data_IF_814790870395
#
_entry.id   IF_814790870395
#
_cell.length_a   1.000
_cell.length_b   1.000
_cell.length_c   1.000
_cell.angle_alpha   90.00
_cell.angle_beta   90.00
_cell.angle_gamma   90.00
#
_symmetry.space_group_name_H-M   'P 1'
#
loop_
_entity.id
_entity.type
_entity.pdbx_description
1 polymer ?
#
# COMPACT_ATOMS: atom_id res chain seq x y z
N UNK A 1 -17.06 6.63 32.79
CA UNK A 1 -16.11 6.61 34.32
C UNK A 1 -14.46 6.70 33.11
N UNK A 2 -13.94 7.35 33.26
CA UNK A 2 -12.70 8.15 33.02
C UNK A 2 -11.42 7.28 34.02
N UNK A 3 -11.36 5.91 33.97
CA UNK A 3 -10.53 5.76 34.95
C UNK A 3 -8.95 6.28 34.39
N UNK A 4 -8.47 7.29 35.08
CA UNK A 4 -7.53 7.62 35.21
C UNK A 4 -6.30 6.56 35.88
N UNK A 5 -5.62 5.87 34.97
CA UNK A 5 -4.53 4.77 35.21
C UNK A 5 -4.04 5.01 36.29
N UNK A 6 -3.87 6.33 37.48
CA UNK A 6 -3.09 6.85 38.16
C UNK A 6 -4.04 6.59 39.25
N UNK A 7 -5.42 6.43 39.50
CA UNK A 7 -6.52 6.02 40.52
C UNK A 7 -6.50 4.74 41.03
N UNK A 8 -5.88 3.76 40.02
CA UNK A 8 -5.84 2.00 40.53
C UNK A 8 -4.60 1.91 41.36
N UNK A 9 -3.56 2.27 41.64
CA UNK A 9 -2.40 1.97 42.09
C UNK A 9 -2.13 3.36 43.09
N UNK A 10 -1.81 2.55 44.82
CA UNK A 10 -1.78 3.49 45.73
C UNK A 10 0.17 4.74 45.42
N UNK A 11 0.00 5.53 46.09
CA UNK A 11 0.99 6.86 45.06
C UNK A 11 2.30 6.79 46.07
N UNK A 12 2.82 5.91 46.42
CA UNK A 12 4.06 5.02 47.13
C UNK A 12 5.25 4.26 45.83
N UNK A 13 5.32 3.99 44.67
CA UNK A 13 6.09 3.40 43.95
C UNK A 13 5.53 4.20 42.31
N UNK A 14 6.55 5.10 41.92
CA UNK A 14 6.35 5.08 40.33
C UNK A 14 6.34 4.00 39.56
N UNK A 15 4.85 3.56 39.34
CA UNK A 15 4.96 2.16 38.55
C UNK A 15 5.59 2.95 37.10
N UNK A 16 6.38 1.80 36.88
CA UNK A 16 6.95 2.14 34.93
C UNK A 16 5.62 1.50 34.38
N UNK A 17 5.22 2.38 33.62
CA UNK A 17 4.14 2.57 32.21
C UNK A 17 4.78 2.20 30.69
N UNK A 18 4.07 1.75 29.91
CA UNK A 18 4.32 1.54 28.56
C UNK A 18 3.55 0.94 27.75
N UNK A 19 3.26 1.71 26.89
CA UNK A 19 1.98 1.48 25.75
C UNK A 19 2.49 0.67 24.53
N UNK A 20 1.63 0.05 23.96
CA UNK A 20 1.61 -0.24 22.44
C UNK A 20 0.39 0.13 22.05
N UNK A 21 0.25 0.21 20.33
CA UNK A 21 -0.78 0.93 19.58
C UNK A 21 -0.91 1.06 18.59
N UNK A 22 -1.59 0.19 17.82
CA UNK A 22 -1.61 -0.07 15.87
C UNK A 22 -1.28 1.36 15.25
N UNK A 23 -0.64 1.50 13.77
CA UNK A 23 -0.06 2.47 13.36
C UNK A 23 -0.75 2.01 11.77
N UNK A 24 -1.68 3.18 11.13
CA UNK A 24 -1.75 2.63 10.03
C UNK A 24 -1.61 4.35 8.63
N UNK A 25 -1.25 3.57 7.58
CA UNK A 25 -0.93 4.32 6.61
C UNK A 25 -2.00 5.16 6.29
N UNK A 26 -2.44 6.71 6.59
CA UNK A 26 -3.38 7.66 5.77
C UNK A 26 -3.65 7.69 4.76
N UNK A 27 -3.98 8.33 3.74
CA UNK A 27 -4.46 8.25 2.21
C UNK A 27 -3.76 9.15 1.94
N UNK A 28 -2.58 9.82 2.42
CA UNK A 28 -2.02 11.28 2.37
C UNK A 28 -0.62 11.04 2.31
N UNK A 29 -0.42 9.74 2.66
CA UNK A 29 0.90 9.00 2.88
C UNK A 29 1.64 9.90 3.80
N UNK A 30 1.40 10.06 5.40
CA UNK A 30 1.37 10.20 6.49
C UNK A 30 1.07 9.01 7.27
N UNK A 31 1.45 8.56 8.54
CA UNK A 31 1.47 7.64 9.57
C UNK A 31 0.28 8.30 10.64
N UNK A 32 -0.48 7.59 10.90
CA UNK A 32 -1.46 8.33 11.90
C UNK A 32 -1.55 6.28 12.87
N UNK A 33 -2.32 7.05 14.50
CA UNK A 33 -2.59 5.72 15.02
C UNK A 33 -3.66 5.24 15.35
N UNK A 34 -3.60 4.14 15.52
CA UNK A 34 -5.07 3.62 15.83
C UNK A 34 -5.20 3.50 17.19
N UNK A 35 -6.66 4.63 17.11
CA UNK A 35 -7.45 4.07 18.81
C UNK A 35 -8.43 3.63 18.89
N UNK A 36 -8.56 2.41 18.22
CA UNK A 36 -9.70 1.17 18.66
C UNK A 36 -9.18 0.42 20.02
N UNK A 37 -8.07 0.54 20.12
CA UNK A 37 -7.47 -0.56 21.11
C UNK A 37 -6.23 0.46 21.70
N UNK A 38 -5.36 -0.12 22.74
CA UNK A 38 -4.63 0.32 23.43
C UNK A 38 -3.91 -0.90 25.01
N UNK A 39 -3.06 -1.30 24.27
CA UNK A 39 -2.02 -2.24 25.17
C UNK A 39 -1.59 -1.43 25.93
N UNK A 40 -1.70 -1.51 27.58
CA UNK A 40 -0.64 -1.12 28.71
C UNK A 40 -0.37 -1.85 29.31
N UNK A 41 0.84 -1.71 29.79
CA UNK A 41 1.85 -2.73 30.51
C UNK A 41 2.29 -1.86 31.78
N UNK A 42 2.36 -2.33 32.87
CA UNK A 42 2.87 -1.74 33.92
C UNK A 42 3.77 -3.04 34.78
N UNK A 43 4.82 -2.43 35.34
CA UNK A 43 5.82 -3.07 36.30
C UNK A 43 5.57 -2.80 37.82
N UNK A 44 4.88 -3.87 38.48
CA UNK A 44 4.65 -3.52 39.95
C UNK A 44 5.75 -4.55 40.95
N UNK A 45 6.61 -3.85 41.12
CA UNK A 45 7.68 -4.95 42.35
C UNK A 45 6.86 -5.55 43.26
N UNK A 46 5.80 -5.27 43.86
CA UNK A 46 4.74 -5.80 44.75
C UNK A 46 4.07 -7.12 44.11
N UNK A 47 3.79 -7.26 43.06
CA UNK A 47 3.12 -8.26 42.40
C UNK A 47 4.34 -9.41 41.93
N UNK A 48 3.95 -11.06 42.76
CA UNK A 48 4.52 -12.07 42.60
C UNK A 48 4.27 -12.82 41.14
N UNK A 49 3.09 -12.76 41.02
CA UNK A 49 2.30 -12.99 39.81
C UNK A 49 2.18 -12.26 38.39
N UNK A 50 2.12 -12.74 37.56
CA UNK A 50 1.52 -11.56 36.40
C UNK A 50 0.19 -11.43 35.94
N UNK A 51 -0.74 -10.34 35.98
CA UNK A 51 -2.52 -10.15 35.53
C UNK A 51 -2.50 -9.51 34.60
N UNK A 52 -3.24 -10.28 34.01
CA UNK A 52 -3.81 -9.46 32.56
C UNK A 52 -4.94 -8.94 32.72
N UNK A 53 -5.01 -7.72 32.41
CA UNK A 53 -6.83 -7.29 32.48
C UNK A 53 -6.92 -6.80 31.03
N UNK A 54 -8.48 -7.02 31.04
CA UNK A 54 -8.78 -6.79 29.85
C UNK A 54 -9.96 -5.65 30.05
N UNK A 55 -10.17 -4.02 29.58
CA UNK A 55 -11.12 -3.83 29.82
C UNK A 55 -12.08 -3.36 28.66
N UNK A 56 -13.25 -2.97 28.28
CA UNK A 56 -13.80 -2.51 27.00
C UNK A 56 -14.79 -1.21 27.48
N UNK A 57 -14.19 -0.10 26.71
CA UNK A 57 -14.68 1.23 27.52
C UNK A 57 -15.93 1.50 26.39
N UNK A 58 -16.72 1.85 27.75
CA UNK A 58 -18.06 2.45 26.99
C UNK A 58 -18.50 3.03 26.06
N UNK A 59 -17.80 4.19 26.66
CA UNK A 59 -17.19 5.23 25.24
C UNK A 59 -15.53 5.74 24.69
N UNK A 60 -15.37 6.35 23.58
CA UNK A 60 -14.54 6.67 23.49
C UNK A 60 -13.85 7.73 24.54
N UNK A 61 -12.61 7.02 24.65
CA UNK A 61 -11.71 8.43 25.68
C UNK A 61 -10.01 8.29 24.91
N UNK A 62 -9.74 10.22 25.29
CA UNK A 62 -8.57 10.25 24.61
C UNK A 62 -7.73 10.06 25.73
N UNK A 63 -6.36 9.03 25.67
CA UNK A 63 -5.60 8.84 26.64
C UNK A 63 -4.17 10.00 26.93
N UNK A 64 -4.03 10.82 25.48
CA UNK A 64 -2.72 11.35 25.36
C UNK A 64 -1.81 10.84 24.81
N UNK A 65 -0.69 11.43 24.44
CA UNK A 65 0.35 10.99 23.38
C UNK A 65 1.67 10.96 24.23
N UNK A 66 1.55 10.33 25.42
CA UNK A 66 2.82 10.81 26.60
C UNK A 66 2.76 9.83 27.61
N UNK A 67 3.21 8.24 27.82
CA UNK A 67 4.26 8.13 28.97
C UNK A 67 5.73 7.15 28.40
N UNK A 68 6.28 7.77 28.91
CA UNK A 68 8.04 7.15 28.80
C UNK A 68 8.36 5.66 29.98
N UNK A 69 9.62 5.72 29.26
CA UNK A 69 10.30 4.16 29.29
C UNK A 69 11.27 3.89 30.55
N UNK A 70 10.94 2.95 31.37
CA UNK A 70 11.94 1.55 31.53
C UNK A 70 11.09 0.79 31.74
N UNK A 71 11.72 -0.49 31.39
CA UNK A 71 10.95 -1.79 31.37
C UNK A 71 11.44 -3.09 30.80
N UNK A 72 11.39 -4.12 31.24
CA UNK A 72 12.36 -5.75 31.41
C UNK A 72 11.71 -6.31 29.76
N UNK A 73 12.12 -7.09 29.35
CA UNK A 73 12.32 -7.65 28.13
C UNK A 73 10.76 -8.64 28.20
N UNK A 74 10.70 -9.01 29.63
CA UNK A 74 9.00 -10.16 29.30
C UNK A 74 7.80 -9.49 29.41
N UNK A 75 7.74 -8.32 29.82
CA UNK A 75 6.22 -7.51 30.12
C UNK A 75 6.44 -7.37 28.40
N UNK A 76 7.17 -6.69 27.83
CA UNK A 76 7.37 -6.31 26.54
C UNK A 76 6.81 -7.68 25.28
N UNK A 77 7.44 -8.61 25.60
CA UNK A 77 6.79 -9.64 24.58
C UNK A 77 5.38 -9.72 24.80
N UNK A 78 4.92 -10.17 26.19
CA UNK A 78 3.69 -10.26 26.82
C UNK A 78 2.56 -9.15 26.39
N UNK A 79 3.16 -8.39 26.32
CA UNK A 79 2.53 -6.94 25.49
C UNK A 79 2.37 -6.90 23.78
N UNK A 80 3.55 -7.23 22.93
CA UNK A 80 3.36 -7.85 21.90
C UNK A 80 2.50 -8.59 21.68
N UNK A 81 2.56 -10.14 22.20
CA UNK A 81 1.14 -11.24 21.86
C UNK A 81 0.03 -10.64 22.04
N UNK A 82 -0.52 -9.75 23.47
CA UNK A 82 -1.89 -9.27 23.11
C UNK A 82 -1.99 -8.25 21.72
N UNK A 83 -0.64 -7.07 21.17
CA UNK A 83 -0.87 -6.59 20.33
C UNK A 83 -1.03 -6.84 18.89
N UNK A 84 -0.89 -8.18 18.70
CA UNK A 84 -0.21 -8.98 17.33
C UNK A 84 -1.86 -9.75 17.31
N UNK A 85 -2.20 -9.90 18.53
CA UNK A 85 -4.03 -10.61 18.58
C UNK A 85 -4.85 -9.20 18.56
N UNK A 86 -4.13 -8.13 18.65
CA UNK A 86 -5.44 -6.50 18.18
C UNK A 86 -5.34 -6.22 17.06
N UNK A 87 -4.14 -6.48 16.86
CA UNK A 87 -3.88 -5.90 15.02
C UNK A 87 -5.47 -6.25 14.22
N UNK A 88 -5.69 -7.38 14.27
CA UNK A 88 -6.67 -7.88 13.51
C UNK A 88 -8.13 -7.02 13.94
N UNK A 89 -8.57 -6.81 12.69
CA UNK A 89 -10.00 -5.75 12.97
C UNK A 89 -11.13 -6.42 13.36
N UNK A 90 -11.43 -7.78 12.11
CA UNK A 90 -12.22 -8.89 12.23
C UNK A 90 -12.33 -9.26 13.82
N UNK A 91 -11.46 -9.50 14.19
CA UNK A 91 -10.80 -10.38 15.59
C UNK A 91 -11.52 -9.06 16.97
N UNK A 92 -11.15 -8.30 16.37
CA UNK A 92 -11.65 -7.33 17.67
C UNK A 92 -13.07 -6.82 17.32
N UNK A 93 -14.15 -6.80 16.39
CA UNK A 93 -15.25 -6.87 16.22
C UNK A 93 -16.26 -7.81 16.40
N UNK A 94 -15.37 -8.83 16.64
CA UNK A 94 -16.20 -10.11 17.04
C UNK A 94 -15.86 -10.45 18.71
N UNK A 95 -14.77 -9.79 19.16
CA UNK A 95 -14.78 -9.60 20.60
C UNK A 95 -15.63 -8.57 21.21
N UNK A 96 -16.30 -7.68 20.57
CA UNK A 96 -17.08 -6.53 20.67
C UNK A 96 -18.29 -6.60 21.23
N UNK A 97 -18.86 -8.19 19.93
CA UNK A 97 -19.96 -8.52 19.79
C UNK A 97 -20.46 -9.42 21.01
N UNK A 98 -19.48 -10.51 21.82
CA UNK A 98 -19.63 -10.85 23.16
C UNK A 98 -19.97 -10.29 24.10
N UNK A 99 -20.99 -10.71 25.23
CA UNK A 99 -21.46 -10.63 26.04
C UNK A 99 -21.12 -11.12 27.47
N UNK A 100 -20.82 -12.00 27.22
CA UNK A 100 -20.13 -13.25 28.30
C UNK A 100 -18.51 -13.52 28.42
N UNK A 101 -17.82 -13.40 29.66
CA UNK A 101 -16.48 -13.61 29.96
C UNK A 101 -15.89 -15.57 29.98
N UNK A 102 -17.06 -16.38 29.77
CA UNK A 102 -16.52 -17.77 29.59
C UNK A 102 -16.18 -17.20 27.54
N UNK A 103 -17.49 -16.57 26.87
CA UNK A 103 -17.36 -16.62 25.28
C UNK A 103 -16.12 -15.98 24.91
N UNK A 104 -15.96 -14.63 26.17
CA UNK A 104 -14.48 -13.88 25.56
C UNK A 104 -13.15 -14.38 25.44
N UNK A 105 -13.26 -15.30 26.60
CA UNK A 105 -12.14 -16.51 26.48
C UNK A 105 -11.80 -17.23 25.15
N UNK A 106 -13.46 -18.03 25.56
CA UNK A 106 -13.30 -18.82 24.14
C UNK A 106 -12.47 -18.06 23.03
N UNK A 107 -13.47 -17.40 22.21
CA UNK A 107 -12.96 -16.52 21.33
C UNK A 107 -11.03 -16.02 21.20
N UNK A 108 -10.96 -15.15 22.35
CA UNK A 108 -9.65 -15.00 22.50
C UNK A 108 -8.93 -16.03 21.91
N UNK A 109 -8.66 -17.30 22.90
CA UNK A 109 -7.79 -18.23 22.69
C UNK A 109 -8.28 -19.06 21.48
N UNK A 110 -8.67 -19.08 20.88
CA UNK A 110 -9.31 -19.92 19.43
C UNK A 110 -8.27 -19.13 18.28
N UNK A 111 -8.56 -17.78 18.58
CA UNK A 111 -7.77 -16.58 17.77
C UNK A 111 -6.51 -17.10 17.83
N UNK A 112 -5.77 -16.85 19.34
CA UNK A 112 -4.33 -17.50 19.61
C UNK A 112 -3.60 -18.72 19.45
N UNK A 113 -5.14 -19.46 19.68
CA UNK A 113 -4.40 -20.78 18.75
C UNK A 113 -3.75 -20.53 17.26
N UNK A 114 -4.52 -20.57 16.48
CA UNK A 114 -5.17 -20.12 15.25
C UNK A 114 -3.95 -19.40 14.47
N UNK A 115 -3.10 -17.82 15.02
CA UNK A 115 -2.12 -17.55 15.20
C UNK A 115 -1.25 -18.13 15.20
N UNK A 116 -0.98 -19.09 16.70
CA UNK A 116 0.26 -19.78 16.55
C UNK A 116 0.21 -21.02 15.85
N UNK A 117 -0.63 -21.38 15.18
CA UNK A 117 -0.73 -22.59 14.22
C UNK A 117 -0.21 -21.95 12.98
N UNK A 118 -0.43 -20.60 12.26
CA UNK A 118 -0.03 -19.85 11.33
C UNK A 118 1.56 -19.41 11.44
N UNK A 119 1.85 -19.42 13.13
CA UNK A 119 3.78 -19.15 13.18
C UNK A 119 4.07 -20.46 12.80
N UNK A 120 3.44 -21.84 13.48
CA UNK A 120 4.35 -22.75 13.11
C UNK A 120 4.23 -23.42 11.88
N UNK A 121 3.01 -23.18 11.14
CA UNK A 121 3.80 -23.19 9.76
C UNK A 121 4.91 -22.07 9.34
N UNK A 122 5.88 -22.59 9.01
CA UNK A 122 6.59 -21.25 8.67
C UNK A 122 6.18 -21.11 7.52
N UNK A 123 5.64 -19.29 6.42
CA UNK A 123 4.87 -19.53 5.46
C UNK A 123 5.67 -20.17 4.14
N UNK A 124 5.31 -21.12 3.97
CA UNK A 124 6.00 -21.98 3.00
C UNK A 124 7.02 -21.13 2.31
N UNK A 125 8.46 -21.25 2.14
CA UNK A 125 9.67 -20.40 1.71
C UNK A 125 8.86 -19.74 0.27
N UNK A 126 8.51 -18.93 0.16
CA UNK A 126 8.20 -17.97 -1.10
C UNK A 126 8.88 -18.20 -1.59
N UNK A 127 9.87 -19.30 -2.23
CA UNK A 127 10.83 -19.01 -3.41
C UNK A 127 10.09 -17.74 -4.48
N UNK A 128 10.54 -17.01 -4.29
CA UNK A 128 9.84 -15.60 -4.94
C UNK A 128 10.14 -16.31 -6.60
N UNK A 129 8.93 -17.13 -7.06
CA UNK A 129 9.28 -17.21 -8.68
C UNK A 129 9.45 -15.75 -9.07
N UNK A 130 10.55 -15.97 -9.90
CA UNK A 130 10.71 -14.80 -10.42
C UNK A 130 9.61 -14.16 -11.57
N UNK A 131 9.10 -13.36 -11.47
CA UNK A 131 8.22 -12.38 -12.09
C UNK A 131 6.54 -13.19 -11.46
N UNK A 132 6.36 -14.13 -10.38
CA UNK A 132 4.80 -14.73 -9.91
C UNK A 132 3.79 -13.64 -9.71
N UNK A 133 3.74 -12.25 -9.24
CA UNK A 133 3.04 -11.20 -9.47
C UNK A 133 2.64 -11.01 -10.86
N UNK A 134 4.04 -10.80 -11.87
CA UNK A 134 3.48 -10.42 -13.04
C UNK A 134 2.96 -11.84 -14.06
N UNK A 135 3.10 -13.16 -13.67
CA UNK A 135 2.22 -14.18 -13.73
C UNK A 135 0.86 -13.75 -13.61
N UNK A 136 0.51 -13.79 -11.93
CA UNK A 136 -0.92 -13.44 -11.83
C UNK A 136 -1.72 -12.63 -12.57
N UNK A 137 -0.72 -11.16 -12.49
CA UNK A 137 -1.58 -10.11 -13.08
C UNK A 137 -1.71 -10.61 -14.53
N UNK A 138 -0.59 -11.24 -15.32
CA UNK A 138 -1.20 -11.95 -16.86
C UNK A 138 -2.78 -12.96 -16.54
N UNK A 139 -2.44 -13.66 -15.89
CA UNK A 139 -3.57 -15.01 -15.78
C UNK A 139 -5.05 -14.14 -15.17
N UNK A 140 -4.87 -13.29 -14.51
CA UNK A 140 -6.49 -11.94 -14.08
C UNK A 140 -6.28 -11.09 -15.34
N UNK A 141 -5.62 -10.89 -16.32
CA UNK A 141 -6.34 -10.00 -17.28
C UNK A 141 -6.44 -10.70 -18.84
N UNK A 142 -5.97 -12.03 -18.40
CA UNK A 142 -5.67 -12.68 -19.77
C UNK A 142 -7.37 -13.18 -20.53
N UNK A 143 -8.72 -13.03 -19.54
CA UNK A 143 -9.60 -13.64 -19.43
C UNK A 143 -10.18 -12.47 -19.93
N UNK A 144 -10.01 -11.09 -20.20
CA UNK A 144 -10.89 -10.15 -20.78
C UNK A 144 -10.35 -9.93 -21.63
N UNK A 145 -9.05 -10.07 -22.11
CA UNK A 145 -8.34 -9.43 -23.27
C UNK A 145 -8.96 -9.46 -24.65
N UNK A 146 -9.71 -10.58 -25.15
CA UNK A 146 -10.60 -10.41 -26.08
C UNK A 146 -12.01 -9.78 -26.20
N UNK A 147 -12.22 -9.40 -24.64
CA UNK A 147 -13.44 -9.04 -24.29
C UNK A 147 -12.99 -7.30 -24.99
N UNK A 148 -11.88 -6.82 -24.43
CA UNK A 148 -11.27 -5.55 -24.84
C UNK A 148 -11.37 -4.85 -26.13
N UNK A 149 -11.28 -5.66 -27.39
CA UNK A 149 -10.97 -5.15 -28.67
C UNK A 149 -12.66 -5.59 -29.19
N UNK A 150 -13.38 -6.64 -28.55
CA UNK A 150 -14.47 -7.15 -28.96
C UNK A 150 -15.93 -5.77 -28.61
N UNK A 151 -15.55 -4.96 -27.49
CA UNK A 151 -16.49 -4.32 -26.93
C UNK A 151 -16.71 -2.88 -27.59
N UNK A 152 -15.35 -2.36 -28.48
CA UNK A 152 -15.14 -1.42 -28.97
C UNK A 152 -16.03 -1.08 -30.49
N UNK A 153 -16.61 -3.06 -31.05
CA UNK A 153 -17.69 -3.32 -32.27
C UNK A 153 -18.60 -3.19 -32.10
N UNK A 154 -19.47 -4.47 -30.66
CA UNK A 154 -20.09 -4.75 -30.79
C UNK A 154 -20.95 -4.19 -29.62
N UNK A 155 -22.18 -3.01 -29.93
CA UNK A 155 -23.20 -2.59 -29.19
C UNK A 155 -24.15 -1.08 -29.53
N UNK A 156 -25.16 -0.75 -28.83
CA UNK A 156 -25.71 0.53 -29.65
C UNK A 156 -24.89 1.63 -29.48
N UNK A 157 -24.87 2.15 -30.22
CA UNK A 157 -24.10 3.15 -30.99
C UNK A 157 -22.79 3.51 -30.29
N UNK A 158 -22.18 2.19 -30.15
CA UNK A 158 -20.61 2.28 -29.73
C UNK A 158 -19.60 2.59 -30.85
N UNK A 159 -20.17 2.11 -32.22
CA UNK A 159 -19.12 2.77 -33.48
C UNK A 159 -18.62 3.84 -33.81
N UNK A 160 -20.09 4.78 -33.38
CA UNK A 160 -20.03 6.11 -33.41
C UNK A 160 -18.73 7.07 -32.23
N UNK A 161 -18.69 6.79 -31.35
CA UNK A 161 -18.48 6.89 -29.78
C UNK A 161 -16.58 6.28 -30.04
N UNK A 162 -16.33 5.10 -30.54
CA UNK A 162 -15.32 4.82 -31.02
C UNK A 162 -14.90 5.23 -32.01
N UNK A 163 -15.18 5.69 -33.02
CA UNK A 163 -15.30 6.85 -33.92
C UNK A 163 -14.39 8.07 -33.99
N UNK A 164 -15.64 8.74 -32.66
CA UNK A 164 -15.17 9.65 -32.85
C UNK A 164 -14.38 9.80 -31.31
N UNK A 165 -13.91 9.03 -30.67
CA UNK A 165 -12.83 8.60 -29.90
C UNK A 165 -11.66 8.94 -30.49
N UNK A 166 -11.50 7.74 -31.51
CA UNK A 166 -10.61 7.81 -32.79
C UNK A 166 -9.69 9.12 -33.38
N UNK A 167 -10.88 9.88 -33.79
CA UNK A 167 -10.64 11.18 -34.68
C UNK A 167 -9.91 12.25 -33.77
N UNK A 168 -10.50 12.49 -31.82
CA UNK A 168 -10.53 13.21 -31.12
C UNK A 168 -8.86 12.72 -30.46
N UNK A 169 -8.57 11.60 -30.19
CA UNK A 169 -7.03 11.25 -30.20
C UNK A 169 -5.90 11.20 -30.77
N UNK A 170 -6.20 11.37 -32.23
CA UNK A 170 -5.58 11.27 -33.28
C UNK A 170 -4.88 13.06 -33.79
N UNK A 171 -5.51 13.82 -33.24
CA UNK A 171 -5.96 15.23 -33.51
C UNK A 171 -4.69 15.45 -31.69
N UNK A 172 -5.17 15.03 -30.59
CA UNK A 172 -4.75 15.53 -29.11
C UNK A 172 -3.47 14.52 -29.36
N UNK A 173 -3.15 13.09 -29.82
CA UNK A 173 -1.83 12.67 -29.69
C UNK A 173 -0.73 13.64 -30.74
N UNK A 174 -1.14 13.48 -31.81
CA UNK A 174 -0.19 14.09 -32.76
C UNK A 174 0.51 15.23 -32.93
N UNK A 175 0.16 16.62 -32.11
CA UNK A 175 0.33 17.29 -31.62
C UNK A 175 1.37 18.10 -30.39
N UNK A 176 0.81 17.11 -29.96
CA UNK A 176 2.50 16.90 -28.79
C UNK A 176 3.84 16.18 -29.44
N UNK A 177 3.21 14.83 -30.19
CA UNK A 177 4.51 14.40 -30.38
C UNK A 177 5.08 15.14 -32.04
N UNK A 178 4.58 15.85 -32.29
CA UNK A 178 5.16 17.12 -33.36
C UNK A 178 5.77 18.04 -32.23
N UNK A 179 5.67 18.72 -31.39
CA UNK A 179 6.08 19.58 -30.52
C UNK A 179 7.25 19.13 -29.66
N UNK A 180 7.21 17.30 -29.56
CA UNK A 180 8.42 17.26 -28.24
C UNK A 180 9.17 16.69 -29.72
N UNK A 181 8.84 16.17 -31.14
CA UNK A 181 9.64 15.62 -31.73
C UNK A 181 10.74 17.23 -31.79
N UNK A 182 10.21 18.19 -32.32
CA UNK A 182 10.71 19.47 -32.62
C UNK A 182 12.01 19.69 -31.71
N UNK A 183 11.45 19.53 -30.41
CA UNK A 183 12.19 20.15 -29.28
C UNK A 183 13.11 18.94 -29.32
N UNK A 184 13.32 17.43 -29.24
CA UNK A 184 14.09 16.82 -29.38
C UNK A 184 15.27 16.35 -30.74
N UNK A 185 14.90 17.30 -31.80
CA UNK A 185 15.58 17.42 -32.95
C UNK A 185 16.62 18.70 -32.69
N UNK A 186 16.09 19.79 -32.09
CA UNK A 186 16.75 20.89 -31.46
C UNK A 186 18.34 20.70 -30.34
N UNK A 187 17.12 19.14 -29.81
CA UNK A 187 18.25 18.46 -28.52
C UNK A 187 19.18 17.50 -28.99
N UNK A 188 19.18 17.12 -29.99
CA UNK A 188 19.81 15.84 -30.52
C UNK A 188 20.70 16.37 -32.11
N UNK A 189 20.58 17.41 -32.24
CA UNK A 189 21.27 18.42 -33.57
C UNK A 189 20.74 17.65 -34.72
N UNK A 190 19.62 16.57 -35.14
CA UNK A 190 18.84 16.72 -36.00
C UNK A 190 19.07 15.09 -36.10
N UNK A 191 19.46 14.25 -34.95
CA UNK A 191 19.59 12.64 -34.89
C UNK A 191 18.23 12.11 -34.50
N UNK A 192 17.69 12.59 -33.59
CA UNK A 192 16.09 12.50 -33.42
C UNK A 192 14.96 13.43 -34.02
N UNK A 193 14.58 13.29 -35.06
CA UNK A 193 13.84 14.52 -36.24
C UNK A 193 12.53 14.20 -35.82
N UNK A 194 11.24 14.94 -36.03
CA UNK A 194 9.57 14.82 -35.76
C UNK A 194 9.36 13.32 -36.36
N UNK A 195 9.82 13.15 -37.66
CA UNK A 195 9.70 11.66 -38.13
C UNK A 195 10.00 10.23 -37.79
N UNK A 196 11.17 10.30 -37.04
CA UNK A 196 11.52 9.30 -36.38
C UNK A 196 10.77 9.37 -34.95
N UNK A 197 10.17 10.82 -34.47
CA UNK A 197 9.59 10.65 -33.07
C UNK A 197 8.14 10.15 -33.35
N UNK A 198 7.10 10.90 -34.40
CA UNK A 198 6.22 9.79 -35.03
C UNK A 198 6.65 8.72 -35.34
N UNK A 199 7.30 7.84 -36.17
CA UNK A 199 7.43 6.78 -36.18
C UNK A 199 7.44 5.69 -35.11
N UNK A 200 8.30 6.22 -34.48
CA UNK A 200 8.85 5.81 -32.77
C UNK A 200 7.25 5.50 -31.56
N UNK A 201 6.33 6.82 -31.97
CA UNK A 201 5.25 6.87 -31.27
C UNK A 201 4.00 5.70 -31.67
N UNK A 202 4.24 5.84 -32.83
CA UNK A 202 3.08 4.64 -33.73
C UNK A 202 3.47 3.54 -33.65
N UNK A 203 4.73 3.00 -33.54
CA UNK A 203 5.41 1.66 -32.99
C UNK A 203 5.40 1.63 -32.03
N UNK A 204 5.61 1.96 -30.86
CA UNK A 204 5.82 1.93 -29.70
C UNK A 204 3.86 2.24 -29.33
N UNK A 205 3.22 2.84 -29.34
CA UNK A 205 1.64 2.33 -29.12
C UNK A 205 1.37 1.64 -29.96
N UNK A 206 1.44 0.83 -31.28
CA UNK A 206 0.83 -0.49 -31.31
C UNK A 206 1.68 -1.50 -30.79
N UNK A 207 2.99 -1.97 -30.18
CA UNK A 207 3.11 -2.90 -29.08
C UNK A 207 2.30 -2.40 -28.12
N UNK A 208 2.33 -1.14 -27.61
CA UNK A 208 1.75 -1.11 -26.13
C UNK A 208 -0.12 -1.80 -26.64
N UNK A 209 -0.44 -1.40 -27.48
CA UNK A 209 -1.77 -1.73 -27.83
C UNK A 209 -2.30 -2.83 -27.49
N UNK A 210 -1.45 -4.03 -28.36
CA UNK A 210 -1.27 -5.56 -28.93
C UNK A 210 -0.63 -6.00 -27.46
N UNK A 211 0.05 -5.64 -26.87
CA UNK A 211 0.68 -6.32 -25.84
C UNK A 211 0.35 -6.06 -24.26
N UNK A 212 -0.58 -4.66 -24.22
CA UNK A 212 -0.55 -3.87 -22.92
C UNK A 212 -2.00 -4.82 -22.28
N UNK A 213 -1.47 -4.35 -20.41
CA UNK A 213 -2.57 -5.36 -19.97
C UNK A 213 -3.66 -3.78 -19.62
N UNK A 214 -3.59 -3.26 -20.28
CA UNK A 214 -4.49 -1.73 -19.84
C UNK A 214 -5.22 -0.98 -21.49
N UNK A 215 -6.21 -1.31 -22.19
CA UNK A 215 -5.78 -0.89 -23.82
C UNK A 215 -6.57 0.85 -23.66
N UNK A 216 -6.66 1.49 -22.57
CA UNK A 216 -6.90 2.71 -22.34
C UNK A 216 -5.72 4.16 -21.89
N UNK A 217 -4.89 3.50 -21.85
CA UNK A 217 -3.44 3.45 -22.09
C UNK A 217 -2.68 4.54 -22.95
N UNK A 218 -2.42 5.67 -23.10
CA UNK A 218 -2.08 5.86 -24.33
C UNK A 218 -0.57 6.21 -23.72
N UNK A 219 0.62 5.96 -24.00
CA UNK A 219 1.80 6.07 -23.98
C UNK A 219 1.91 7.59 -24.96
N UNK A 220 2.96 8.17 -24.53
CA UNK A 220 3.65 9.49 -25.65
C UNK A 220 4.99 10.06 -24.79
N UNK A 221 5.63 10.96 -25.55
CA UNK A 221 6.61 11.45 -25.69
C UNK A 221 6.66 12.62 -24.40
N UNK A 222 7.17 12.84 -23.27
CA UNK A 222 7.15 13.50 -22.29
C UNK A 222 8.22 14.29 -22.18
N UNK A 223 7.87 16.00 -21.35
CA UNK A 223 8.73 16.73 -21.19
C UNK A 223 10.33 16.35 -20.63
N UNK A 224 9.91 15.28 -19.54
CA UNK A 224 11.26 14.63 -18.63
C UNK A 224 11.81 14.01 -19.41
N UNK A 225 11.16 13.56 -20.31
CA UNK A 225 12.23 11.92 -21.43
C UNK A 225 13.19 13.37 -22.26
N UNK A 226 12.32 14.27 -23.01
CA UNK A 226 12.61 14.70 -23.95
C UNK A 226 14.58 15.77 -23.04
N UNK A 227 14.01 15.92 -21.65
CA UNK A 227 15.33 16.56 -21.25
C UNK A 227 16.11 15.88 -20.82
N UNK A 228 16.26 14.34 -20.41
CA UNK A 228 17.00 12.91 -20.11
C UNK A 228 17.91 12.83 -21.58
N UNK A 229 17.19 12.63 -22.48
CA UNK A 229 17.58 12.24 -23.62
C UNK A 229 18.59 13.60 -24.23
N UNK A 230 18.19 15.28 -23.62
CA UNK A 230 19.26 15.99 -24.26
C UNK A 230 20.52 15.91 -23.31
N UNK A 231 20.48 15.61 -22.15
CA UNK A 231 21.14 15.44 -20.92
C UNK A 231 22.64 14.27 -21.64
N UNK A 232 21.98 13.18 -22.45
CA UNK A 232 22.74 12.28 -22.69
C UNK A 232 23.40 12.73 -23.73
N UNK A 233 22.87 12.94 -24.72
CA UNK A 233 23.05 13.43 -26.24
C UNK A 233 24.30 14.26 -25.83
N UNK A 234 24.37 15.30 -25.03
CA UNK A 234 25.08 16.45 -24.42
C UNK A 234 26.53 15.31 -24.13
N UNK A 235 25.95 14.52 -22.97
CA UNK A 235 27.46 13.90 -22.49
C UNK A 235 28.21 13.38 -23.54
N UNK A 236 27.60 12.33 -24.28
CA UNK A 236 28.11 11.59 -25.26
C UNK A 236 28.97 12.54 -26.06
N UNK A 237 28.32 13.72 -26.57
CA UNK A 237 29.52 14.36 -27.64
C UNK A 237 30.72 15.03 -26.80
N UNK A 238 30.61 15.66 -25.69
CA UNK A 238 31.51 15.75 -24.73
C UNK A 238 32.61 14.99 -24.46
N UNK A 239 32.63 13.31 -24.50
CA UNK A 239 33.13 12.25 -24.20
C UNK A 239 33.70 12.25 -25.65
N UNK A 240 33.43 12.32 -26.72
CA UNK A 240 33.68 12.14 -28.34
C UNK A 240 34.86 13.29 -28.50
N UNK A 241 34.37 14.47 -28.14
CA UNK A 241 35.05 15.85 -28.34
C UNK A 241 36.84 15.83 -27.44
N UNK A 242 36.33 15.11 -26.46
CA UNK A 242 37.52 14.88 -25.59
C UNK A 242 38.93 13.78 -26.28
#
# INVERSE_FOLDING_TARGET
>A
MVIRLKSLFPYNHSPTFRTIQGTYVSEGGGFDYDQSWLCAMCNLASLQKRHVAIARLKHPANMGRTLHEKGTKNALETGRTFATIFADMDFRQRLLEVHTEAEFKNVLLKHAQDLAAEQSNPPSETRCRLAQGLWDDIRRRSHLYISDFVDGFVGHKTIHKTLSTIFFLYFACILPTIAFGALNDNNTYGEIDVRKSIIGQTLGGLIFALCGGQPLVIVMTTAPLSLYTKGKYSAFISIYVA
#
